data_IF_410141815482
#
_entry.id   IF_410141815482
#
_cell.length_a   1.000
_cell.length_b   1.000
_cell.length_c   1.000
_cell.angle_alpha   90.00
_cell.angle_beta   90.00
_cell.angle_gamma   90.00
#
_symmetry.space_group_name_H-M   'P 1'
#
loop_
_entity.id
_entity.type
_entity.pdbx_description
1 polymer ?
#
# COMPACT_ATOMS: atom_id res chain seq x y z
N UNK A 1 5.92 -17.28 -13.33
CA UNK A 1 7.12 -16.31 -13.93
C UNK A 1 8.22 -15.67 -13.11
N UNK A 2 8.79 -15.91 -13.03
CA UNK A 2 9.95 -15.31 -11.86
C UNK A 2 10.99 -13.82 -12.65
N UNK A 3 11.09 -13.25 -11.76
CA UNK A 3 11.92 -12.28 -12.30
C UNK A 3 13.11 -12.19 -11.17
N UNK A 4 13.96 -11.61 -11.54
CA UNK A 4 15.61 -11.07 -10.42
C UNK A 4 16.03 -9.89 -10.86
N UNK A 5 16.14 -8.72 -10.33
CA UNK A 5 16.50 -7.69 -10.37
C UNK A 5 17.84 -7.25 -9.34
N UNK A 6 18.63 -6.15 -9.91
CA UNK A 6 19.33 -5.75 -8.42
C UNK A 6 19.22 -4.17 -9.05
N UNK A 7 19.37 -3.44 -8.33
CA UNK A 7 19.44 -1.84 -7.82
C UNK A 7 20.31 -1.25 -7.07
N UNK A 8 21.04 -0.37 -7.68
CA UNK A 8 21.92 0.65 -6.96
C UNK A 8 21.50 2.10 -7.16
N UNK A 9 21.01 2.43 -6.26
CA UNK A 9 20.46 3.98 -5.89
C UNK A 9 20.84 4.74 -4.71
N UNK A 10 21.55 5.74 -5.15
CA UNK A 10 22.06 7.49 -4.46
C UNK A 10 20.88 7.95 -4.67
N UNK A 11 20.33 8.28 -2.75
CA UNK A 11 19.25 8.89 -2.61
C UNK A 11 20.06 9.84 -1.78
N UNK A 12 19.37 11.08 -1.97
CA UNK A 12 19.55 12.16 -0.84
C UNK A 12 18.07 12.78 -0.48
N UNK A 13 18.21 12.91 0.83
CA UNK A 13 17.47 13.33 1.76
C UNK A 13 17.82 15.17 2.12
N UNK A 14 17.17 15.90 1.12
CA UNK A 14 17.58 17.45 1.45
C UNK A 14 16.16 18.67 1.72
N UNK A 15 16.73 19.58 2.24
CA UNK A 15 15.51 20.55 2.05
C UNK A 15 14.52 20.14 3.01
N UNK A 16 15.01 19.23 4.35
CA UNK A 16 13.62 19.36 5.28
C UNK A 16 13.08 20.48 5.73
N UNK A 17 11.46 20.21 5.89
CA UNK A 17 10.87 21.33 6.64
C UNK A 17 11.76 21.03 8.05
N UNK A 18 11.92 22.34 8.46
CA UNK A 18 12.44 22.09 10.11
C UNK A 18 11.06 22.10 11.03
N UNK A 19 9.99 21.79 11.00
CA UNK A 19 8.64 21.54 11.60
C UNK A 19 9.00 19.81 11.58
N UNK A 20 9.28 19.34 10.61
CA UNK A 20 9.13 18.12 10.17
C UNK A 20 9.57 17.07 11.77
N UNK A 21 9.06 15.99 11.35
CA UNK A 21 9.50 15.20 12.93
C UNK A 21 11.20 14.80 12.83
N UNK A 22 11.59 14.78 14.05
CA UNK A 22 12.67 14.64 13.95
C UNK A 22 13.77 13.18 13.79
N UNK A 23 12.93 12.19 13.51
CA UNK A 23 12.72 10.78 13.03
C UNK A 23 12.80 10.92 11.39
N UNK A 24 11.98 11.93 10.91
CA UNK A 24 12.80 12.50 9.25
C UNK A 24 13.74 13.01 9.12
N UNK A 25 14.10 14.45 10.19
CA UNK A 25 15.55 14.98 10.00
C UNK A 25 16.50 14.63 9.56
N UNK A 26 16.68 13.25 10.69
CA UNK A 26 17.99 12.36 11.27
C UNK A 26 17.95 11.40 9.95
N UNK A 27 17.12 11.48 8.95
CA UNK A 27 17.39 10.29 7.49
C UNK A 27 17.82 11.92 6.64
N UNK A 28 18.13 12.95 7.03
CA UNK A 28 18.91 13.78 5.95
C UNK A 28 20.29 13.35 5.12
N UNK A 29 20.69 13.83 4.62
CA UNK A 29 21.98 13.73 3.34
C UNK A 29 21.81 12.46 2.72
N UNK A 30 22.97 12.07 2.21
CA UNK A 30 23.34 11.04 1.20
C UNK A 30 23.21 9.46 1.88
N UNK A 31 22.58 8.70 1.10
CA UNK A 31 22.76 7.74 1.28
C UNK A 31 22.51 6.38 0.15
N UNK A 32 23.74 5.27 0.29
CA UNK A 32 23.59 4.39 -0.98
C UNK A 32 23.01 3.14 -0.44
N UNK A 33 21.90 2.82 -1.78
CA UNK A 33 21.24 1.90 -1.46
C UNK A 33 21.70 0.36 -2.52
N UNK A 34 22.01 -0.46 -2.03
CA UNK A 34 22.52 -1.67 -2.91
C UNK A 34 21.48 -3.03 -2.91
N UNK A 35 20.39 -3.29 -3.67
CA UNK A 35 19.36 -3.93 -3.24
C UNK A 35 19.15 -5.34 -4.24
N UNK A 36 19.37 -6.57 -3.87
CA UNK A 36 18.79 -7.56 -4.87
C UNK A 36 16.82 -7.73 -4.33
N UNK A 37 16.78 -7.83 -5.38
CA UNK A 37 15.31 -8.33 -5.62
C UNK A 37 14.99 -9.00 -6.32
N UNK A 38 13.72 -10.21 -5.62
CA UNK A 38 13.55 -11.16 -6.63
C UNK A 38 11.88 -11.38 -6.36
N UNK A 39 10.84 -11.38 -7.43
CA UNK A 39 9.46 -11.63 -7.44
C UNK A 39 9.36 -12.79 -7.84
N UNK A 40 8.20 -14.25 -7.52
CA UNK A 40 8.02 -15.27 -8.26
C UNK A 40 6.31 -14.45 -8.65
N UNK A 41 5.53 -14.72 -9.96
CA UNK A 41 4.33 -14.52 -9.81
C UNK A 41 3.72 -15.92 -10.58
N UNK A 42 2.31 -15.89 -10.05
CA UNK A 42 1.80 -16.88 -10.44
C UNK A 42 0.77 -16.51 -10.98
N UNK A 43 0.32 -16.66 -12.39
CA UNK A 43 -0.89 -15.98 -12.78
C UNK A 43 -1.64 -16.83 -13.66
N UNK A 44 -3.22 -16.96 -13.30
CA UNK A 44 -4.04 -18.03 -13.86
C UNK A 44 -5.45 -16.76 -13.67
N UNK A 45 -5.24 -15.65 -14.35
CA UNK A 45 -6.43 -15.36 -14.56
C UNK A 45 -7.18 -15.26 -16.20
N UNK A 46 -8.13 -15.59 -16.36
CA UNK A 46 -8.55 -15.03 -18.00
C UNK A 46 -7.83 -13.84 -18.32
N UNK A 47 -8.11 -13.12 -17.75
CA UNK A 47 -7.11 -11.70 -18.59
C UNK A 47 -6.15 -10.71 -17.58
N UNK A 48 -5.48 -10.27 -18.46
CA UNK A 48 -4.45 -9.33 -17.24
C UNK A 48 -4.91 -7.80 -17.62
N UNK A 49 -5.55 -7.26 -18.29
CA UNK A 49 -6.13 -5.90 -18.01
C UNK A 49 -7.74 -5.97 -17.44
N UNK A 50 -8.38 -6.80 -17.36
CA UNK A 50 -10.00 -7.32 -17.18
C UNK A 50 -10.44 -8.78 -17.09
N UNK A 51 -9.34 -8.58 -15.47
CA UNK A 51 -9.99 -10.16 -15.02
C UNK A 51 -11.15 -10.03 -14.43
N UNK A 52 -12.16 -10.96 -15.13
CA UNK A 52 -13.20 -11.61 -14.38
C UNK A 52 -13.35 -13.18 -13.84
N UNK A 53 -12.32 -14.46 -14.31
CA UNK A 53 -11.82 -15.36 -13.33
C UNK A 53 -10.25 -15.43 -13.19
N UNK A 54 -10.17 -15.97 -12.06
CA UNK A 54 -8.78 -16.74 -11.87
C UNK A 54 -8.70 -16.05 -10.50
N UNK A 55 -7.06 -16.69 -10.53
CA UNK A 55 -6.39 -15.85 -9.70
C UNK A 55 -4.95 -15.36 -9.68
N UNK A 56 -4.61 -14.80 -9.34
CA UNK A 56 -2.69 -14.24 -8.98
C UNK A 56 -2.11 -14.46 -7.97
N UNK A 57 -1.10 -14.80 -7.62
CA UNK A 57 -0.62 -14.45 -6.63
C UNK A 57 1.34 -14.00 -6.78
N UNK A 58 1.57 -12.68 -5.67
CA UNK A 58 2.98 -12.76 -5.93
C UNK A 58 3.71 -12.81 -4.92
N UNK A 59 4.91 -13.16 -4.92
CA UNK A 59 5.77 -13.43 -3.74
C UNK A 59 7.04 -12.82 -3.94
N UNK A 60 7.44 -11.33 -3.33
CA UNK A 60 8.77 -10.84 -3.55
C UNK A 60 9.67 -11.31 -2.23
N UNK A 61 10.77 -10.64 -2.55
CA UNK A 61 12.11 -10.51 -1.25
C UNK A 61 13.10 -9.60 -1.49
N UNK A 62 13.34 -8.40 -1.03
CA UNK A 62 14.60 -7.55 -1.11
C UNK A 62 15.28 -7.66 -0.15
N UNK A 63 16.73 -7.71 -0.53
CA UNK A 63 17.73 -7.68 0.66
C UNK A 63 18.70 -6.48 -0.12
N UNK A 64 18.67 -5.88 0.67
CA UNK A 64 19.48 -4.71 0.88
C UNK A 64 21.06 -4.93 1.90
N UNK A 65 22.23 -4.19 1.12
CA UNK A 65 23.34 -4.80 1.71
C UNK A 65 24.57 -5.09 1.26
N UNK A 66 24.15 -5.68 -0.11
CA UNK A 66 25.48 -5.92 -1.08
C UNK A 66 26.03 -4.74 -0.79
N UNK A 67 27.06 -3.99 -0.08
CA UNK A 67 27.75 -2.42 -0.22
C UNK A 67 26.75 -1.56 -0.40
N UNK A 68 27.14 -0.38 0.37
CA UNK A 68 26.02 1.01 0.93
C UNK A 68 26.01 0.97 2.12
N UNK A 69 25.10 1.88 2.47
CA UNK A 69 24.50 2.51 4.03
C UNK A 69 23.51 1.99 4.32
N UNK A 70 22.58 0.99 3.82
CA UNK A 70 21.22 0.14 4.41
C UNK A 70 21.12 -1.14 3.95
N UNK A 71 20.96 -1.80 5.54
CA UNK A 71 21.05 -3.20 5.40
C UNK A 71 19.45 -3.01 6.15
N UNK A 72 18.64 -4.39 5.35
CA UNK A 72 17.52 -5.14 5.88
C UNK A 72 17.19 -5.86 4.28
N UNK A 73 16.04 -6.97 4.87
CA UNK A 73 15.40 -8.07 4.53
C UNK A 73 14.17 -7.46 4.39
N UNK A 74 13.35 -7.63 3.39
CA UNK A 74 11.88 -6.69 2.74
C UNK A 74 11.15 -8.41 2.30
N UNK A 75 10.07 -8.74 2.73
CA UNK A 75 9.56 -9.64 1.63
C UNK A 75 7.66 -9.07 1.45
N UNK A 76 7.49 -9.57 0.96
CA UNK A 76 6.16 -9.28 0.45
C UNK A 76 5.34 -10.46 -0.15
N UNK A 77 4.06 -10.44 -0.06
CA UNK A 77 3.10 -11.34 -0.51
C UNK A 77 1.95 -10.42 -0.79
N UNK A 78 1.28 -11.15 -2.12
CA UNK A 78 0.01 -10.33 -2.42
C UNK A 78 -0.85 -11.69 -3.32
N UNK A 79 -2.28 -11.01 -3.11
CA UNK A 79 -2.92 -12.53 -3.67
C UNK A 79 -4.18 -11.71 -4.16
N UNK A 80 -4.68 -12.16 -5.51
CA UNK A 80 -5.87 -11.56 -6.20
C UNK A 80 -6.50 -12.70 -6.52
N UNK A 81 -8.04 -12.59 -6.01
CA UNK A 81 -9.13 -13.93 -6.82
C UNK A 81 -10.26 -13.71 -7.15
N UNK A 82 -10.57 -13.88 -8.66
CA UNK A 82 -12.03 -13.70 -8.95
C UNK A 82 -12.92 -14.15 -9.14
N UNK A 83 -14.33 -14.36 -8.73
CA UNK A 83 -15.50 -14.56 -8.75
C UNK A 83 -16.55 -14.46 -9.93
N UNK A 84 -16.41 -14.99 -11.08
CA UNK A 84 -17.47 -14.25 -11.87
C UNK A 84 -19.10 -14.97 -11.22
N UNK A 85 -20.03 -14.08 -11.09
CA UNK A 85 -21.44 -14.24 -10.69
C UNK A 85 -22.33 -14.34 -11.61
N UNK A 86 -21.76 -14.71 -12.96
CA UNK A 86 -22.20 -14.59 -14.73
C UNK A 86 -23.81 -15.98 -13.99
N UNK A 87 -23.16 -17.00 -13.76
CA UNK A 87 -24.19 -18.41 -12.97
C UNK A 87 -25.34 -17.89 -12.19
N UNK A 88 -25.06 -16.86 -11.51
CA UNK A 88 -26.62 -16.28 -10.87
C UNK A 88 -26.94 -14.79 -11.27
N UNK A 89 -26.45 -14.49 -11.89
CA UNK A 89 -26.95 -13.22 -12.03
C UNK A 89 -27.40 -12.70 -13.64
N UNK A 90 -26.93 -13.95 -14.72
CA UNK A 90 -26.86 -14.14 -15.92
C UNK A 90 -26.29 -12.58 -16.63
N UNK A 91 -25.22 -11.90 -15.79
CA UNK A 91 -24.29 -10.76 -16.72
C UNK A 91 -22.91 -11.62 -15.93
N UNK A 92 -21.80 -11.24 -17.02
CA UNK A 92 -20.64 -11.50 -16.96
C UNK A 92 -19.66 -10.52 -16.21
N UNK A 93 -20.32 -9.22 -16.17
CA UNK A 93 -19.82 -7.86 -15.44
C UNK A 93 -19.86 -8.17 -14.35
N UNK A 94 -20.64 -9.25 -13.28
CA UNK A 94 -20.43 -8.88 -12.47
C UNK A 94 -19.66 -9.44 -11.54
N UNK A 95 -18.33 -9.36 -10.79
CA UNK A 95 -17.67 -10.09 -10.75
C UNK A 95 -16.55 -9.50 -9.11
N UNK A 96 -17.03 -10.55 -8.26
CA UNK A 96 -16.68 -10.10 -6.68
C UNK A 96 -14.59 -10.53 -6.97
N UNK A 97 -14.22 -9.52 -6.40
CA UNK A 97 -12.67 -9.64 -6.57
C UNK A 97 -11.95 -9.04 -4.68
N UNK A 98 -11.35 -10.50 -4.45
CA UNK A 98 -11.24 -10.85 -2.74
C UNK A 98 -9.72 -10.22 -3.20
N UNK A 99 -9.02 -9.09 -2.23
CA UNK A 99 -7.39 -9.08 -2.49
C UNK A 99 -7.46 -9.25 -1.16
N UNK A 100 -5.69 -9.97 -0.73
CA UNK A 100 -4.89 -9.93 0.31
C UNK A 100 -3.57 -9.46 0.13
N UNK A 101 -2.86 -8.39 1.04
CA UNK A 101 -1.76 -8.37 1.27
C UNK A 101 -0.96 -8.46 2.11
N UNK A 102 0.46 -8.58 1.86
CA UNK A 102 0.94 -8.03 3.42
C UNK A 102 2.99 -8.04 2.94
N UNK A 103 3.65 -7.43 3.91
CA UNK A 103 4.65 -7.67 4.02
C UNK A 103 5.15 -7.15 5.38
N UNK A 104 6.65 -7.56 5.38
CA UNK A 104 7.58 -7.58 6.85
C UNK A 104 8.49 -6.66 6.29
N UNK A 105 9.30 -5.99 6.91
CA UNK A 105 11.14 -5.44 6.73
C UNK A 105 11.27 -5.41 7.78
N UNK A 106 12.19 -6.53 7.60
CA UNK A 106 13.60 -6.62 8.75
C UNK A 106 14.74 -6.10 8.87
N UNK A 107 15.34 -4.88 9.43
CA UNK A 107 16.87 -4.46 10.03
C UNK A 107 17.80 -5.41 9.57
N UNK A 108 18.64 -5.28 9.22
CA UNK A 108 19.78 -5.99 9.19
C UNK A 108 20.98 -5.27 10.07
N UNK A 109 21.86 -5.82 10.97
CA UNK A 109 22.55 -5.07 11.87
C UNK A 109 22.49 -4.44 12.82
N UNK A 110 22.94 -3.05 13.38
CA UNK A 110 22.84 -2.38 14.41
C UNK A 110 22.20 -0.93 14.53
N UNK A 111 21.70 -0.94 12.87
CA UNK A 111 21.20 0.61 12.56
C UNK A 111 19.66 0.31 12.31
N UNK A 112 18.86 1.10 12.83
CA UNK A 112 17.63 1.07 12.68
C UNK A 112 17.26 1.54 10.98
N UNK A 113 16.08 0.68 10.48
CA UNK A 113 15.80 0.84 9.34
C UNK A 113 15.42 2.38 9.13
N UNK A 114 15.33 2.19 7.57
CA UNK A 114 14.84 4.25 7.20
C UNK A 114 13.62 4.18 6.65
N UNK A 115 13.02 5.61 7.41
CA UNK A 115 11.44 5.67 6.98
C UNK A 115 11.18 5.56 5.38
N UNK A 116 11.70 6.00 4.44
CA UNK A 116 11.60 5.68 3.46
C UNK A 116 11.55 4.11 2.63
N UNK A 117 12.21 3.09 3.30
CA UNK A 117 12.00 1.45 3.34
C UNK A 117 11.29 0.91 3.55
N UNK A 118 10.24 1.35 4.49
CA UNK A 118 9.02 1.42 5.47
C UNK A 118 8.42 0.85 4.44
N UNK A 119 7.00 0.15 5.29
CA UNK A 119 5.79 -0.07 4.36
C UNK A 119 4.75 1.35 4.85
N UNK A 120 3.70 2.02 3.82
CA UNK A 120 2.75 2.63 4.49
C UNK A 120 1.63 2.18 3.91
N UNK A 121 -0.06 2.53 4.42
CA UNK A 121 -0.94 2.35 4.39
C UNK A 121 -1.89 3.35 3.92
N UNK A 122 -2.92 3.71 3.82
CA UNK A 122 -3.42 4.17 2.72
C UNK A 122 -3.40 4.47 1.43
N UNK A 123 -4.11 5.49 0.54
CA UNK A 123 -3.86 5.49 -0.41
C UNK A 123 -4.28 4.04 -1.51
N UNK A 124 -3.09 3.73 -2.15
CA UNK A 124 -4.39 2.47 -3.10
C UNK A 124 -4.38 0.88 -2.36
N UNK A 125 -3.62 1.00 -1.34
CA UNK A 125 -3.55 -0.32 -0.44
C UNK A 125 -4.60 -0.14 0.49
N UNK A 126 -5.35 0.97 1.00
CA UNK A 126 -6.88 1.08 2.22
C UNK A 126 -7.23 2.66 1.06
N UNK A 127 -8.12 2.32 0.74
CA UNK A 127 -8.96 3.48 0.35
C UNK A 127 -9.93 3.92 1.46
N UNK A 128 -9.95 5.62 0.90
CA UNK A 128 -10.39 6.47 2.22
C UNK A 128 -9.31 6.98 3.01
N UNK A 129 -8.34 6.49 3.08
CA UNK A 129 -7.32 6.95 3.65
C UNK A 129 -6.27 7.83 2.93
N UNK A 130 -5.57 8.88 3.15
CA UNK A 130 -3.99 9.23 2.07
C UNK A 130 -2.84 8.58 2.46
N UNK A 131 -2.17 8.54 1.31
CA UNK A 131 -1.19 7.80 1.30
C UNK A 131 -0.12 8.05 2.87
N UNK A 132 -0.20 6.70 3.30
CA UNK A 132 0.35 6.78 4.98
C UNK A 132 -0.55 7.68 5.68
N UNK A 133 -1.79 7.63 5.77
CA UNK A 133 -2.89 8.47 6.33
C UNK A 133 -3.07 7.81 7.48
N UNK A 134 -2.55 6.23 6.93
CA UNK A 134 -3.17 4.97 8.60
C UNK A 134 -2.05 4.90 9.00
N UNK A 135 -1.66 4.56 10.39
CA UNK A 135 -0.42 3.78 10.91
C UNK A 135 0.10 4.57 11.69
N UNK A 136 1.44 4.15 12.19
CA UNK A 136 2.67 5.11 12.48
C UNK A 136 2.83 6.09 12.44
N UNK A 137 2.94 7.17 13.57
CA UNK A 137 3.03 8.46 13.19
C UNK A 137 3.32 9.30 14.67
N UNK A 138 4.20 10.17 14.15
CA UNK A 138 4.81 11.46 14.99
C UNK A 138 3.89 12.36 15.74
N UNK A 139 2.83 12.39 16.93
CA UNK A 139 1.91 13.13 17.00
C UNK A 139 2.21 14.16 17.29
N UNK A 140 3.49 14.63 17.68
CA UNK A 140 3.69 16.14 17.50
C UNK A 140 3.78 17.05 16.24
N UNK A 141 4.19 16.29 15.24
CA UNK A 141 4.24 16.91 14.10
C UNK A 141 3.18 16.37 12.56
N UNK A 142 2.54 15.22 13.45
CA UNK A 142 1.81 14.65 12.41
C UNK A 142 2.07 13.89 11.13
N UNK A 143 3.45 13.92 10.92
CA UNK A 143 4.07 12.90 10.21
C UNK A 143 3.99 11.44 10.34
N UNK A 144 3.98 10.54 8.83
CA UNK A 144 3.90 9.11 8.82
C UNK A 144 5.25 8.32 9.36
N UNK A 145 5.62 8.04 10.11
CA UNK A 145 6.68 6.91 9.79
C UNK A 145 6.70 5.99 9.39
N UNK A 146 5.82 5.45 8.60
CA UNK A 146 6.05 3.97 8.33
C UNK A 146 5.69 2.97 9.27
N UNK A 147 5.99 1.65 8.57
CA UNK A 147 6.06 0.64 9.63
C UNK A 147 6.64 -0.95 9.11
N UNK A 148 7.35 -1.55 9.93
CA UNK A 148 7.70 -2.86 9.44
C UNK A 148 6.98 -3.88 8.78
N UNK A 149 5.56 -3.75 9.36
CA UNK A 149 4.50 -5.33 9.10
C UNK A 149 3.23 -4.10 8.72
N UNK A 150 3.01 -4.83 7.58
CA UNK A 150 1.86 -4.52 7.01
C UNK A 150 1.22 -6.10 6.74
N UNK A 151 -0.28 -5.41 6.51
CA UNK A 151 -1.48 -6.50 5.94
C UNK A 151 -2.37 -5.58 5.89
N UNK A 152 -3.11 -5.83 4.36
CA UNK A 152 -4.48 -5.45 3.20
C UNK A 152 -4.83 -6.76 3.28
N UNK A 153 -6.67 -6.36 3.16
CA UNK A 153 -7.54 -7.44 2.54
C UNK A 153 -8.52 -5.90 2.21
N UNK A 154 -9.10 -6.68 1.37
CA UNK A 154 -10.62 -5.87 0.09
C UNK A 154 -11.00 -7.10 -0.19
N UNK A 155 -12.17 -6.50 -0.57
CA UNK A 155 -13.12 -7.64 -1.12
C UNK A 155 -14.09 -6.46 -1.85
N UNK A 156 -14.24 -6.52 -3.59
CA UNK A 156 -14.47 -5.90 -4.08
C UNK A 156 -15.62 -6.10 -5.21
N UNK A 157 -16.81 -5.81 -5.08
CA UNK A 157 -17.97 -6.24 -5.91
C UNK A 157 -17.92 -5.45 -7.16
N UNK A 158 -17.84 -5.52 -8.25
CA UNK A 158 -17.46 -4.94 -9.92
C UNK A 158 -19.07 -5.73 -10.51
N UNK A 159 -19.81 -4.51 -10.97
CA UNK A 159 -21.42 -4.39 -11.62
C UNK A 159 -21.79 -3.54 -12.67
N UNK A 160 -22.17 -4.02 -13.33
CA UNK A 160 -22.69 -3.20 -15.03
C UNK A 160 -23.33 -1.66 -14.63
N UNK A 161 -23.51 -0.77 -15.31
CA UNK A 161 -23.92 0.18 -14.75
C UNK A 161 -25.12 -0.02 -16.10
N UNK A 162 -26.76 0.91 -15.51
CA UNK A 162 -27.32 1.07 -16.49
C UNK A 162 -27.09 2.16 -17.44
N UNK A 163 -26.28 1.87 -18.36
CA UNK A 163 -25.60 2.83 -19.27
C UNK A 163 -26.03 1.45 -20.75
N UNK A 164 -25.48 2.49 -21.83
CA UNK A 164 -24.54 1.90 -22.79
C UNK A 164 -23.43 1.12 -22.38
N UNK A 165 -22.98 0.09 -23.00
CA UNK A 165 -22.05 -0.95 -22.88
C UNK A 165 -20.77 0.02 -23.90
N UNK A 166 -21.17 1.13 -24.43
CA UNK A 166 -20.18 1.30 -25.30
C UNK A 166 -19.07 2.88 -24.61
N UNK A 167 -19.89 3.23 -23.63
CA UNK A 167 -19.16 4.46 -22.42
C UNK A 167 -18.18 3.41 -21.59
N UNK A 168 -18.08 2.25 -21.48
CA UNK A 168 -17.48 1.43 -21.24
C UNK A 168 -17.27 1.45 -19.27
N UNK A 169 -18.34 1.63 -18.92
CA UNK A 169 -18.29 2.38 -17.07
C UNK A 169 -18.86 1.04 -16.42
N UNK A 170 -18.07 0.68 -15.28
CA UNK A 170 -18.48 -0.41 -14.41
C UNK A 170 -18.63 0.26 -13.18
N UNK A 171 -19.75 0.21 -12.34
CA UNK A 171 -19.69 0.15 -10.79
C UNK A 171 -18.55 -0.66 -10.45
N UNK A 172 -18.70 0.38 -9.05
CA UNK A 172 -17.48 -1.06 -7.75
C UNK A 172 -18.31 -0.50 -6.14
N UNK A 173 -18.13 -1.42 -6.04
CA UNK A 173 -18.50 -1.37 -4.36
C UNK A 173 -17.03 -2.46 -3.45
N UNK A 174 -17.24 -1.24 -2.40
CA UNK A 174 -15.45 -2.24 -1.98
C UNK A 174 -15.70 -1.82 -0.14
N UNK A 175 -15.29 -2.62 0.60
CA UNK A 175 -14.54 -2.89 1.90
C UNK A 175 -12.81 -3.02 1.98
N UNK A 176 -12.32 -2.41 2.29
CA UNK A 176 -11.27 -2.26 2.72
C UNK A 176 -10.48 -2.46 3.97
N UNK A 177 -9.61 -3.37 4.57
CA UNK A 177 -9.12 -3.45 5.98
C UNK A 177 -8.04 -3.56 6.04
N UNK A 178 -7.18 -2.87 6.52
CA UNK A 178 -5.73 -2.93 7.08
C UNK A 178 -5.08 -2.98 8.11
N UNK A 179 -4.18 -2.80 8.14
CA UNK A 179 -3.16 -2.81 9.57
C UNK A 179 -2.00 -2.40 9.17
N UNK A 180 -0.53 -1.92 9.81
CA UNK A 180 0.34 -1.22 9.63
C UNK A 180 1.25 -1.27 11.04
N UNK A 181 1.87 -1.35 11.89
CA UNK A 181 2.81 -1.61 12.44
C UNK A 181 4.09 -1.77 12.84
N UNK A 182 4.78 -1.52 13.94
CA UNK A 182 6.29 -1.40 13.66
C UNK A 182 6.86 -0.14 13.45
N UNK A 183 7.75 -0.04 14.93
CA UNK A 183 8.63 1.47 14.26
C UNK A 183 9.81 0.99 15.53
N UNK A 184 10.60 1.55 15.08
CA UNK A 184 11.80 1.31 16.07
C UNK A 184 11.77 1.45 17.26
N UNK A 185 12.22 0.62 18.52
CA UNK A 185 11.71 0.84 20.37
C UNK A 185 12.96 2.42 20.88
N UNK A 186 14.07 2.44 19.72
CA UNK A 186 14.30 3.42 20.00
C UNK A 186 13.73 5.19 19.67
N UNK A 187 12.79 5.06 19.23
CA UNK A 187 11.96 6.49 18.91
C UNK A 187 11.18 6.59 20.09
N UNK A 188 10.76 5.56 20.97
CA UNK A 188 10.54 5.98 22.50
C UNK A 188 11.26 6.61 23.40
N UNK A 189 12.49 6.72 23.00
CA UNK A 189 13.49 7.29 24.07
C UNK A 189 13.27 8.65 24.00
N UNK A 190 13.22 9.13 24.75
CA UNK A 190 13.26 10.83 25.09
C UNK A 190 14.21 11.62 25.35
N UNK A 191 15.35 10.70 25.93
CA UNK A 191 16.82 11.31 25.88
C UNK A 191 16.86 11.58 24.25
N UNK A 192 16.72 10.53 23.09
CA UNK A 192 17.42 10.75 21.78
C UNK A 192 16.29 11.63 21.02
N UNK A 193 15.14 11.74 21.62
CA UNK A 193 14.37 12.16 20.76
C UNK A 193 13.01 13.19 21.90
N UNK A 194 13.75 14.06 22.59
CA UNK A 194 12.86 15.19 23.37
C UNK A 194 11.86 15.75 22.67
N UNK A 195 10.80 15.75 23.02
CA UNK A 195 9.04 16.37 22.41
C UNK A 195 8.69 15.90 21.38
N UNK A 196 9.11 14.13 21.00
CA UNK A 196 8.46 13.63 20.12
C UNK A 196 7.64 12.75 20.71
N UNK A 197 6.26 12.29 20.16
CA UNK A 197 4.89 11.59 20.29
C UNK A 197 4.67 10.42 18.99
N UNK A 198 5.82 9.69 19.32
CA UNK A 198 5.57 8.39 18.16
C UNK A 198 4.52 7.56 19.19
N UNK A 199 3.58 7.30 17.92
CA UNK A 199 2.47 6.27 18.53
C UNK A 199 2.44 5.26 17.55
N UNK A 200 2.39 4.23 17.59
CA UNK A 200 2.23 2.37 16.86
C UNK A 200 1.26 1.85 17.77
N UNK A 201 -0.13 1.45 16.70
CA UNK A 201 -0.18 0.27 17.43
C UNK A 201 -1.45 -0.49 16.18
N UNK A 202 -1.24 -1.64 16.34
CA UNK A 202 -1.45 -2.90 15.47
C UNK A 202 -2.83 -2.80 15.09
N UNK A 203 -4.01 -1.79 15.66
CA UNK A 203 -5.38 -1.94 15.15
C UNK A 203 -6.13 -1.87 13.71
N UNK A 204 -6.74 -2.64 13.17
CA UNK A 204 -7.02 -2.65 12.11
C UNK A 204 -7.79 -1.48 11.72
N UNK A 205 -7.31 -0.67 10.55
CA UNK A 205 -8.49 0.30 9.59
C UNK A 205 -9.15 -0.25 8.68
N UNK A 206 -10.08 0.15 8.90
CA UNK A 206 -11.19 -0.18 8.20
C UNK A 206 -11.98 0.87 7.01
N UNK A 207 -11.89 0.97 5.88
CA UNK A 207 -12.87 1.65 5.02
C UNK A 207 -13.91 1.12 4.09
N UNK A 208 -14.89 1.62 4.21
CA UNK A 208 -16.16 1.45 2.79
C UNK A 208 -16.64 2.64 1.98
N UNK A 209 -16.28 1.80 0.36
CA UNK A 209 -16.80 3.02 -0.42
C UNK A 209 -17.27 2.45 -1.84
N UNK A 210 -17.72 3.38 -2.63
CA UNK A 210 -18.11 3.36 -3.88
C UNK A 210 -17.10 3.90 -5.01
N UNK A 211 -17.33 3.31 -6.28
CA UNK A 211 -16.17 3.99 -7.59
C UNK A 211 -16.69 3.67 -8.56
N UNK A 212 -15.87 3.60 -9.92
CA UNK A 212 -16.36 3.39 -11.10
C UNK A 212 -15.19 2.97 -11.93
N UNK A 213 -15.07 2.26 -12.40
CA UNK A 213 -14.23 1.84 -13.63
C UNK A 213 -14.60 2.44 -14.89
N UNK A 214 -13.50 3.11 -15.12
CA UNK A 214 -13.77 3.93 -16.51
C UNK A 214 -12.81 3.12 -17.78
N UNK A 215 -13.28 2.41 -18.78
CA UNK A 215 -12.68 1.94 -19.91
C UNK A 215 -12.15 3.55 -20.61
N UNK A 216 -11.37 3.82 -20.68
CA UNK A 216 -11.39 5.53 -21.37
C UNK A 216 -10.72 4.58 -22.90
N UNK A 217 -10.36 5.52 -24.15
CA UNK A 217 -9.48 5.25 -24.57
C UNK A 217 -8.00 5.43 -24.67
N UNK A 218 -7.49 6.11 -23.71
CA UNK A 218 -6.25 6.22 -22.94
C UNK A 218 -6.15 5.14 -21.82
N UNK A 219 -6.45 4.02 -22.09
CA UNK A 219 -6.52 3.34 -20.67
C UNK A 219 -7.82 3.51 -19.47
N UNK A 220 -7.70 2.48 -18.66
CA UNK A 220 -8.32 2.11 -17.31
C UNK A 220 -8.31 3.49 -16.20
N UNK A 221 -9.21 4.25 -15.90
CA UNK A 221 -9.41 4.99 -15.06
C UNK A 221 -10.22 4.29 -13.67
N UNK A 222 -10.31 5.16 -12.47
CA UNK A 222 -10.96 4.50 -11.54
C UNK A 222 -10.99 5.95 -10.71
N UNK A 223 -12.53 5.79 -10.28
CA UNK A 223 -12.67 6.99 -9.35
C UNK A 223 -13.40 6.24 -8.01
N UNK A 224 -12.77 6.65 -7.05
CA UNK A 224 -13.28 6.16 -5.76
C UNK A 224 -13.92 6.89 -4.87
N UNK A 225 -14.73 7.04 -4.13
CA UNK A 225 -15.21 7.81 -3.06
C UNK A 225 -15.03 6.84 -2.01
N UNK A 226 -14.31 6.92 -0.69
CA UNK A 226 -13.90 5.99 0.32
C UNK A 226 -14.14 6.80 1.65
N UNK A 227 -15.10 5.98 2.52
CA UNK A 227 -15.04 6.41 4.08
C UNK A 227 -14.54 5.13 5.27
N UNK A 228 -13.19 6.22 5.68
CA UNK A 228 -13.26 5.31 6.89
C UNK A 228 -14.48 4.87 7.98
N UNK A 229 -14.83 3.88 8.42
CA UNK A 229 -15.79 3.32 9.41
C UNK A 229 -15.02 2.91 10.32
N UNK A 230 -13.77 2.53 10.40
CA UNK A 230 -12.65 2.23 11.71
C UNK A 230 -11.53 2.95 11.48
N UNK A 231 -10.91 4.41 12.09
CA UNK A 231 -9.88 4.78 12.05
C UNK A 231 -9.15 5.10 13.82
N UNK A 232 -8.49 5.64 13.87
CA UNK A 232 -7.42 6.22 15.36
C UNK A 232 -7.75 7.83 14.62
N UNK A 233 -8.45 8.23 15.94
CA UNK A 233 -8.19 9.95 15.69
C UNK A 233 -7.19 10.83 15.23
N UNK A 234 -5.97 10.20 14.95
CA UNK A 234 -4.88 10.96 14.16
C UNK A 234 -4.88 10.32 12.52
N UNK A 235 -5.59 9.52 12.28
CA UNK A 235 -5.53 9.37 10.86
C UNK A 235 -5.94 10.27 9.86
N UNK A 236 -5.68 10.02 9.09
CA UNK A 236 -6.06 11.43 7.50
C UNK A 236 -7.00 10.44 6.93
N UNK A 237 -8.26 10.88 6.46
CA UNK A 237 -9.00 10.96 5.56
C UNK A 237 -8.87 11.21 3.96
N UNK A 238 -9.28 10.60 3.34
CA UNK A 238 -9.17 11.17 1.99
C UNK A 238 -10.47 10.29 1.19
N UNK A 239 -11.35 11.16 1.10
CA UNK A 239 -12.62 10.74 0.30
C UNK A 239 -12.87 10.39 -0.71
N UNK A 240 -12.09 11.32 -1.78
CA UNK A 240 -11.96 11.01 -3.18
C UNK A 240 -10.50 10.37 -3.46
N UNK A 241 -10.71 9.26 -4.45
CA UNK A 241 -9.21 9.32 -5.22
C UNK A 241 -9.24 8.78 -6.60
N UNK A 242 -8.24 9.46 -7.51
CA UNK A 242 -8.44 9.03 -8.93
C UNK A 242 -7.16 8.40 -9.10
N UNK A 243 -7.65 6.99 -9.91
CA UNK A 243 -6.37 5.67 -10.28
C UNK A 243 -6.31 5.85 -11.29
N UNK A 244 -5.24 5.83 -12.10
CA UNK A 244 -4.92 5.04 -13.60
C UNK A 244 -4.31 3.75 -13.65
N UNK A 245 -4.86 3.18 -14.82
CA UNK A 245 -4.69 1.44 -14.84
C UNK A 245 -5.12 0.58 -14.09
N UNK A 246 -4.67 -0.90 -13.79
CA UNK A 246 -5.38 -2.29 -13.23
C UNK A 246 -4.77 -2.06 -11.70
N UNK A 247 -5.52 -1.84 -10.63
CA UNK A 247 -4.60 -2.48 -9.52
C UNK A 247 -4.40 -3.63 -9.64
N UNK A 248 -2.72 -3.32 -8.92
CA UNK A 248 -1.47 -4.43 -8.96
C UNK A 248 -0.85 -4.61 -8.09
#
# INVERSE_FOLDING_TARGET
RQNWSYALIDRDIYDINSYASRFIQEQAGRTLLSQVSTTVTYDMRDSRIEPRSGYVVRVGGDYAGIGGGVNYFRSRADAQYYIPFERWLNDPDFVLVLAAGGGILTPLGDKDDRIVDRFFLGGENLRGFYLGGAGPRDLATGDSLGGQILWTSSAEMRFPLPLPNEIGLLGRAFVDVGSLHGIPSSYYNQSLYPGARPVDDADPRVSVGVGFSWRSPIGLINIDFGKPVIKQDYDKDQLFRLGFGTRF
#
